data_IF_461758198623
#
_entry.id   IF_461758198623
#
_cell.length_a   1.000
_cell.length_b   1.000
_cell.length_c   1.000
_cell.angle_alpha   90.00
_cell.angle_beta   90.00
_cell.angle_gamma   90.00
#
_symmetry.space_group_name_H-M   'P 1'
#
loop_
_entity.id
_entity.type
_entity.pdbx_description
1 polymer ?
#
# COMPACT_ATOMS: atom_id res chain seq x y z
N UNK A 1 15.13 -18.13 7.40
CA UNK A 1 15.49 -16.93 8.50
C UNK A 1 14.73 -15.55 7.94
N UNK A 2 14.94 -14.75 9.00
CA UNK A 2 13.91 -13.47 8.45
C UNK A 2 14.55 -12.91 6.96
N UNK A 3 15.40 -12.91 6.48
CA UNK A 3 15.81 -12.20 5.50
C UNK A 3 14.59 -12.97 4.24
N UNK A 4 14.58 -14.56 4.20
CA UNK A 4 14.00 -15.21 2.99
C UNK A 4 12.68 -14.67 3.40
N UNK A 5 11.81 -14.57 4.55
CA UNK A 5 10.72 -14.56 5.04
C UNK A 5 10.51 -13.09 4.36
N UNK A 6 11.44 -11.91 4.35
CA UNK A 6 11.20 -10.67 4.17
C UNK A 6 10.90 -10.42 2.43
N UNK A 7 12.25 -11.55 1.94
CA UNK A 7 11.82 -11.02 0.39
C UNK A 7 10.52 -12.23 -0.10
N UNK A 8 9.80 -13.26 0.75
CA UNK A 8 8.84 -13.56 0.14
C UNK A 8 7.64 -12.36 0.30
N UNK A 9 7.73 -11.85 1.52
CA UNK A 9 6.64 -11.02 1.84
C UNK A 9 7.08 -9.71 0.62
N UNK A 10 7.68 -9.52 0.43
CA UNK A 10 8.01 -8.58 -0.92
C UNK A 10 7.92 -8.42 -1.96
N UNK A 11 8.20 -10.22 -2.46
CA UNK A 11 7.32 -10.64 -4.05
C UNK A 11 6.25 -10.27 -4.31
N UNK A 12 5.26 -11.06 -2.29
CA UNK A 12 3.93 -10.69 -2.60
C UNK A 12 3.18 -10.02 -2.82
N UNK A 13 3.87 -8.88 -2.51
CA UNK A 13 3.23 -7.90 -2.08
C UNK A 13 3.39 -6.84 -3.49
N UNK A 14 4.44 -7.26 -3.97
CA UNK A 14 4.95 -5.90 -5.79
C UNK A 14 3.85 -6.67 -6.37
N UNK A 15 3.44 -7.92 -6.41
CA UNK A 15 2.80 -8.99 -7.41
C UNK A 15 1.23 -8.81 -7.36
N UNK A 16 0.51 -8.61 -5.99
CA UNK A 16 -0.48 -8.42 -5.85
C UNK A 16 -1.11 -6.93 -5.17
N UNK A 17 -0.25 -5.79 -4.95
CA UNK A 17 -0.82 -4.87 -3.95
C UNK A 17 -1.91 -4.26 -5.40
N UNK A 18 -1.94 -3.99 -6.53
CA UNK A 18 -2.80 -3.65 -7.24
C UNK A 18 -4.41 -4.08 -7.59
N UNK A 19 -4.43 -5.31 -6.83
CA UNK A 19 -5.70 -6.11 -6.86
C UNK A 19 -6.51 -5.46 -5.30
N UNK A 20 -7.41 -4.84 -5.67
CA UNK A 20 -8.09 -4.36 -4.76
C UNK A 20 -8.86 -5.22 -3.78
N UNK A 21 -8.96 -6.91 -4.08
CA UNK A 21 -9.46 -7.96 -3.40
C UNK A 21 -8.64 -8.34 -3.00
N UNK A 22 -6.99 -8.50 -2.82
CA UNK A 22 -6.15 -9.14 -2.22
C UNK A 22 -5.95 -8.73 -1.33
N UNK A 23 -6.51 -9.94 -0.23
CA UNK A 23 -6.76 -9.72 1.47
C UNK A 23 -5.65 -10.46 2.55
N UNK A 24 -5.31 -10.35 3.51
CA UNK A 24 -4.86 -10.94 4.46
C UNK A 24 -4.43 -12.36 4.17
N UNK A 25 -5.92 -13.11 4.27
CA UNK A 25 -5.67 -14.19 3.26
C UNK A 25 -5.20 -14.75 2.40
N UNK A 26 -5.19 -13.91 1.17
CA UNK A 26 -4.40 -14.19 0.17
C UNK A 26 -3.04 -13.98 0.31
N UNK A 27 -2.95 -12.61 1.17
CA UNK A 27 -1.05 -12.64 1.20
C UNK A 27 -0.40 -13.42 2.10
N UNK A 28 -1.26 -14.17 3.55
CA UNK A 28 -0.78 -15.47 3.55
C UNK A 28 0.09 -16.55 2.93
N UNK A 29 -1.34 -16.98 1.98
CA UNK A 29 -1.43 -17.55 1.06
C UNK A 29 0.17 -17.71 0.02
N UNK A 30 0.19 -16.61 -0.17
CA UNK A 30 1.41 -16.24 -1.26
C UNK A 30 2.33 -16.71 -0.43
N UNK A 31 2.48 -15.94 0.56
CA UNK A 31 3.97 -15.90 1.33
C UNK A 31 4.41 -17.55 1.84
N UNK A 32 3.35 -18.21 1.78
CA UNK A 32 3.45 -19.46 2.34
C UNK A 32 3.70 -20.33 4.03
N UNK A 33 2.84 -18.72 4.53
CA UNK A 33 2.52 -19.07 5.84
C UNK A 33 1.12 -18.90 6.03
N UNK A 34 0.26 -19.85 7.73
CA UNK A 34 -0.53 -18.97 7.85
C UNK A 34 -0.57 -17.36 8.50
N UNK A 35 -1.77 -16.87 8.47
CA UNK A 35 -2.53 -15.59 8.12
C UNK A 35 -1.78 -15.24 10.14
N UNK A 36 -1.95 -16.58 11.14
CA UNK A 36 -1.42 -15.71 12.28
C UNK A 36 -0.06 -15.79 12.27
N UNK A 37 0.41 -16.53 12.11
CA UNK A 37 2.10 -16.05 11.84
C UNK A 37 2.58 -15.38 11.00
N UNK A 38 1.69 -15.12 9.69
CA UNK A 38 2.40 -13.82 8.91
C UNK A 38 2.33 -12.31 9.94
N UNK A 39 1.00 -12.39 10.74
CA UNK A 39 0.69 -11.78 11.65
C UNK A 39 2.08 -11.20 12.25
N UNK A 40 2.01 -11.77 13.23
CA UNK A 40 3.45 -11.96 14.40
C UNK A 40 4.48 -11.98 13.66
N UNK A 41 4.98 -12.36 12.73
CA UNK A 41 6.49 -12.53 11.68
C UNK A 41 6.78 -10.53 11.48
N UNK A 42 5.58 -10.18 10.97
CA UNK A 42 5.92 -8.41 10.66
C UNK A 42 5.24 -7.74 11.62
N UNK A 43 4.81 -8.14 12.70
CA UNK A 43 4.63 -7.09 13.57
C UNK A 43 5.93 -7.24 14.37
N UNK A 44 6.64 -8.44 14.90
CA UNK A 44 7.98 -8.22 15.23
C UNK A 44 9.08 -7.93 14.55
N UNK A 45 9.17 -7.75 13.45
CA UNK A 45 9.81 -7.31 12.33
C UNK A 45 9.92 -5.81 11.83
N UNK A 46 8.62 -5.24 11.80
CA UNK A 46 8.52 -3.87 11.26
C UNK A 46 7.10 -3.32 12.06
N UNK A 47 6.55 -3.93 12.97
CA UNK A 47 5.76 -3.12 13.96
C UNK A 47 4.64 -2.82 13.05
N UNK A 48 4.40 -4.09 12.19
CA UNK A 48 2.34 -3.67 11.43
C UNK A 48 2.01 -5.12 11.40
N UNK A 49 1.00 -4.88 11.50
CA UNK A 49 -0.48 -6.56 10.99
C UNK A 49 -0.10 -6.67 9.21
N UNK A 50 -0.21 -7.67 9.06
CA UNK A 50 -0.64 -7.91 7.28
C UNK A 50 -1.71 -6.68 6.93
N UNK A 51 -2.41 -6.45 7.32
CA UNK A 51 -3.31 -5.47 6.65
C UNK A 51 -2.94 -3.82 6.91
N UNK A 52 -2.27 -3.90 7.56
CA UNK A 52 -1.41 -2.43 7.96
C UNK A 52 -0.16 -2.37 6.38
N UNK A 53 0.23 -3.18 6.58
CA UNK A 53 1.11 -3.95 5.56
C UNK A 53 1.07 -3.40 4.05
N UNK A 54 -0.23 -4.13 3.81
CA UNK A 54 -0.86 -3.76 2.68
C UNK A 54 -1.12 -2.56 1.76
N UNK A 55 -2.08 -1.58 3.14
CA UNK A 55 -2.36 -0.81 3.15
C UNK A 55 -1.13 0.39 3.31
N UNK A 56 -0.17 0.58 3.94
CA UNK A 56 0.66 1.25 3.96
C UNK A 56 1.54 1.32 2.43
N UNK A 57 1.97 -0.22 1.98
CA UNK A 57 2.27 -0.22 0.45
C UNK A 57 1.69 0.46 -0.16
N UNK A 58 0.64 0.56 -0.04
CA UNK A 58 -0.46 0.74 -1.44
C UNK A 58 -0.73 3.20 -1.10
N UNK A 59 -0.34 3.03 -0.11
CA UNK A 59 0.08 4.42 0.43
C UNK A 59 0.82 5.14 -0.29
N UNK A 60 1.93 4.26 0.25
CA UNK A 60 3.52 5.18 -0.16
C UNK A 60 3.37 4.97 -1.91
N UNK A 61 3.09 4.29 -2.51
CA UNK A 61 3.20 3.70 -4.07
C UNK A 61 2.30 4.80 -4.42
N UNK A 62 0.71 5.45 -3.86
CA UNK A 62 0.11 6.14 -4.17
C UNK A 62 1.01 7.38 -4.03
N UNK A 63 1.70 7.76 -3.13
CA UNK A 63 2.58 9.28 -2.10
C UNK A 63 3.59 9.34 -3.73
N UNK A 64 4.24 8.65 -3.93
CA UNK A 64 5.30 8.40 -5.43
C UNK A 64 4.49 8.97 -6.64
N UNK A 65 3.33 8.24 -6.74
CA UNK A 65 2.45 8.60 -8.37
C UNK A 65 1.95 10.01 -8.22
N UNK A 66 1.61 10.53 -7.03
CA UNK A 66 1.23 11.79 -6.81
C UNK A 66 2.08 12.91 -7.17
N UNK A 67 3.72 12.57 -6.45
CA UNK A 67 4.95 13.44 -7.00
C UNK A 67 5.16 13.63 -8.63
N UNK A 68 5.14 12.21 -8.95
CA UNK A 68 5.29 12.01 -10.29
C UNK A 68 4.71 13.04 -11.24
N UNK A 69 3.05 12.59 -11.37
CA UNK A 69 1.78 13.30 -11.50
C UNK A 69 1.76 14.84 -11.60
N UNK A 70 2.47 15.42 -10.79
CA UNK A 70 3.17 17.21 -10.98
C UNK A 70 2.81 17.48 -12.02
N UNK A 71 3.89 16.59 -12.47
CA UNK A 71 4.43 17.32 -14.03
C UNK A 71 4.07 16.25 -14.99
N UNK A 72 3.59 14.96 -15.21
CA UNK A 72 3.41 14.30 -16.23
C UNK A 72 1.64 14.84 -16.75
N UNK A 73 0.60 15.06 -15.44
CA UNK A 73 -0.50 15.39 -15.24
C UNK A 73 -1.50 14.29 -15.84
N UNK A 74 -1.21 13.06 -16.05
CA UNK A 74 -1.77 12.06 -16.16
C UNK A 74 -2.43 11.31 -15.77
N UNK A 75 -2.96 11.53 -14.64
CA UNK A 75 -3.66 10.84 -13.73
C UNK A 75 -4.40 11.50 -13.09
N UNK A 76 -5.62 11.52 -12.51
CA UNK A 76 -6.35 12.29 -11.40
C UNK A 76 -6.45 11.21 -10.31
N UNK A 77 -6.66 11.84 -9.07
CA UNK A 77 -6.57 11.45 -7.18
C UNK A 77 -7.15 9.98 -7.41
N UNK A 78 -8.43 9.83 -7.96
CA UNK A 78 -9.13 8.81 -8.51
C UNK A 78 -8.86 7.56 -8.80
N UNK A 79 -7.93 7.88 -10.08
CA UNK A 79 -7.07 6.73 -11.09
C UNK A 79 -5.80 6.68 -10.24
N UNK A 80 -5.07 7.30 -9.18
CA UNK A 80 -4.38 6.94 -8.50
C UNK A 80 -4.73 5.87 -7.54
N UNK A 81 -5.34 6.23 -6.98
CA UNK A 81 -6.44 5.19 -5.68
C UNK A 81 -6.41 3.95 -6.51
N UNK A 82 -7.41 3.65 -7.94
CA UNK A 82 -7.28 2.70 -8.34
C UNK A 82 -6.38 1.66 -8.75
N UNK A 83 -4.79 2.69 -8.83
CA UNK A 83 -3.71 2.16 -10.22
C UNK A 83 -3.32 1.23 -8.55
N UNK A 84 -3.20 1.72 -7.28
CA UNK A 84 -2.24 1.26 -6.24
C UNK A 84 -3.18 0.06 -5.08
N UNK A 85 -4.54 -0.08 -6.15
CA UNK A 85 -5.45 -1.40 -5.35
C UNK A 85 -6.52 -1.06 -4.09
N UNK A 86 -7.01 0.60 -4.37
CA UNK A 86 -7.76 1.09 -3.54
C UNK A 86 -8.78 1.59 -4.62
N UNK A 87 -10.47 0.35 -4.13
CA UNK A 87 -11.46 0.39 -4.71
C UNK A 87 -12.66 1.09 -4.24
N UNK A 88 -12.45 2.26 -3.33
CA UNK A 88 -12.67 3.71 -3.25
C UNK A 88 -12.20 4.59 -2.87
N UNK A 89 -12.06 5.55 -3.52
CA UNK A 89 -11.27 6.89 -3.40
C UNK A 89 -11.25 7.80 -2.42
N UNK A 90 -12.67 7.75 -2.12
CA UNK A 90 -13.02 8.14 -0.40
C UNK A 90 -12.63 7.88 0.63
N UNK A 91 -12.08 6.82 0.87
CA UNK A 91 -11.83 5.69 2.12
C UNK A 91 -10.08 5.80 1.74
N UNK A 92 -9.59 5.93 0.31
CA UNK A 92 -7.98 6.20 0.39
C UNK A 92 -7.85 6.96 0.85
N UNK A 93 -8.50 8.87 0.40
CA UNK A 93 -8.24 9.92 0.86
C UNK A 93 -7.71 10.32 2.47
N UNK A 94 -8.89 9.39 3.39
CA UNK A 94 -9.47 9.31 4.80
C UNK A 94 -8.04 8.38 4.87
N UNK A 95 -7.47 7.39 4.80
CA UNK A 95 -6.41 6.38 4.91
C UNK A 95 -4.99 7.26 4.49
N UNK A 96 -4.69 8.14 3.45
CA UNK A 96 -3.76 8.86 3.05
C UNK A 96 -3.37 9.84 3.69
N UNK A 97 -4.60 10.74 4.20
CA UNK A 97 -4.02 12.36 5.16
C UNK A 97 -3.86 11.86 6.50
N UNK A 98 -4.17 10.03 6.75
CA UNK A 98 -4.34 10.32 8.27
C UNK A 98 -2.79 9.91 8.20
N UNK A 99 -1.80 9.32 7.29
CA UNK A 99 -0.89 8.14 7.44
C UNK A 99 0.28 9.40 7.10
N UNK A 100 -0.14 10.52 6.29
CA UNK A 100 0.72 11.74 5.56
C UNK A 100 0.71 12.77 6.54
N UNK A 101 -0.24 13.44 6.74
CA UNK A 101 -0.91 14.49 7.52
C UNK A 101 -1.01 15.77 6.19
N UNK A 102 -1.76 15.23 5.13
CA UNK A 102 -1.48 16.57 4.02
C UNK A 102 -2.74 15.41 3.21
N UNK A 103 -3.55 16.27 2.46
CA UNK A 103 -4.47 15.20 1.14
C UNK A 103 -3.95 14.85 0.17
N UNK A 104 -4.56 13.81 -0.73
CA UNK A 104 -3.74 13.83 -1.98
C UNK A 104 -3.91 14.60 -2.81
N UNK A 105 -5.08 15.61 -2.87
CA UNK A 105 -5.22 16.51 -3.51
C UNK A 105 -3.88 18.29 -3.21
N UNK A 106 -3.73 17.99 -2.17
CA UNK A 106 -2.61 19.06 -1.37
C UNK A 106 -1.34 18.34 -2.22
N UNK A 107 -0.99 17.66 -1.71
CA UNK A 107 -0.06 16.88 -2.26
C UNK A 107 0.28 16.92 -4.24
N UNK A 108 -0.40 16.65 -4.67
CA UNK A 108 -0.75 16.39 -6.10
C UNK A 108 -0.98 18.27 -6.57
N UNK A 109 -1.05 18.82 -6.19
CA UNK A 109 -0.88 20.48 -6.58
C UNK A 109 -0.71 21.49 -5.94
N UNK A 110 0.75 21.07 -4.79
CA UNK A 110 1.67 21.71 -4.33
C UNK A 110 2.53 22.09 -5.13
N UNK A 111 2.97 23.15 -4.88
CA UNK A 111 4.08 24.22 -6.15
C UNK A 111 5.67 24.27 -5.54
N UNK A 112 7.07 23.66 -5.77
CA UNK A 112 8.02 24.21 -5.32
C UNK A 112 8.26 25.25 -5.74
#
# INVERSE_FOLDING_TARGET
GDKKFINQVMEAIKEHYKNPYFEVSDFSEAVGVSKSLLNKKLQSLIGQSAGQFIRNYRLNTARELLLKNRETKQMNIAEIAYEVGFNDPKYFARCFSKQFNTTPSALLNEEE
#
